data_IF_817648295926
#
_entry.id   IF_817648295926
#
_cell.length_a   1.000
_cell.length_b   1.000
_cell.length_c   1.000
_cell.angle_alpha   90.00
_cell.angle_beta   90.00
_cell.angle_gamma   90.00
#
_symmetry.space_group_name_H-M   'P 1'
#
loop_
_entity.id
_entity.type
_entity.pdbx_description
1 polymer ?
#
# COMPACT_ATOMS: atom_id res chain seq x y z
N UNK A 1 -31.77 -10.85 -9.75
CA UNK A 1 -30.93 -9.93 -10.16
C UNK A 1 -29.60 -9.28 -9.26
N UNK A 2 -28.63 -9.75 -9.68
CA UNK A 2 -27.39 -9.77 -8.58
C UNK A 2 -26.89 -8.64 -8.71
N UNK A 3 -27.15 -8.13 -7.37
CA UNK A 3 -26.30 -6.85 -6.63
C UNK A 3 -24.55 -6.82 -7.21
N UNK A 4 -24.45 -7.65 -7.58
CA UNK A 4 -23.62 -7.94 -8.38
C UNK A 4 -22.61 -7.11 -9.59
N UNK A 5 -23.79 -7.10 -10.26
CA UNK A 5 -23.16 -6.75 -11.61
C UNK A 5 -23.67 -5.35 -12.37
N UNK A 6 -23.73 -4.26 -11.02
CA UNK A 6 -24.06 -2.88 -11.09
C UNK A 6 -23.21 -2.17 -11.87
N UNK A 7 -23.34 -1.17 -12.94
CA UNK A 7 -22.07 -0.58 -13.25
C UNK A 7 -21.48 0.34 -12.66
N UNK A 8 -22.18 1.00 -11.39
CA UNK A 8 -21.79 1.76 -10.14
C UNK A 8 -20.66 1.22 -9.76
N UNK A 9 -20.54 -0.08 -9.30
CA UNK A 9 -19.54 -0.53 -8.80
C UNK A 9 -18.18 -0.56 -9.15
N UNK A 10 -17.92 -0.53 -10.76
CA UNK A 10 -16.90 -0.99 -10.82
C UNK A 10 -16.36 0.91 -11.13
N UNK A 11 -17.08 1.77 -11.00
CA UNK A 11 -16.34 2.83 -11.21
C UNK A 11 -16.08 3.41 -9.89
N UNK A 12 -16.67 3.09 -8.58
CA UNK A 12 -16.66 2.80 -7.67
C UNK A 12 -14.91 2.66 -7.40
N UNK A 13 -15.15 1.54 -7.88
CA UNK A 13 -13.80 0.63 -7.36
C UNK A 13 -12.51 1.08 -7.98
N UNK A 14 -12.90 1.66 -9.12
CA UNK A 14 -11.60 2.54 -10.17
C UNK A 14 -11.25 3.87 -9.11
N UNK A 15 -12.33 4.57 -9.18
CA UNK A 15 -12.05 5.82 -8.21
C UNK A 15 -11.77 5.73 -6.87
N UNK A 16 -11.76 4.63 -5.87
CA UNK A 16 -11.68 4.33 -5.00
C UNK A 16 -9.85 4.11 -5.14
N UNK A 17 -9.66 2.90 -5.62
CA UNK A 17 -8.19 2.58 -6.03
C UNK A 17 -7.20 3.77 -6.56
N UNK A 18 -7.55 4.89 -7.68
CA UNK A 18 -6.89 5.72 -7.85
C UNK A 18 -6.54 6.61 -6.59
N UNK A 19 -7.70 7.17 -5.80
CA UNK A 19 -7.56 7.94 -4.84
C UNK A 19 -6.72 7.42 -3.90
N UNK A 20 -6.73 5.89 -3.34
CA UNK A 20 -6.18 5.21 -2.38
C UNK A 20 -4.46 5.55 -2.71
N UNK A 21 -4.39 5.20 -4.11
CA UNK A 21 -2.98 5.18 -4.93
C UNK A 21 -2.10 6.70 -4.56
N UNK A 22 -3.46 7.80 -5.08
CA UNK A 22 -3.04 8.66 -4.86
C UNK A 22 -2.48 9.57 -3.75
N UNK A 23 -3.35 8.99 -2.28
CA UNK A 23 -3.22 9.50 -1.02
C UNK A 23 -2.29 9.04 -0.08
N UNK A 24 -1.40 7.86 -0.66
CA UNK A 24 -1.04 6.93 -0.30
C UNK A 24 1.01 7.66 -0.89
N UNK A 25 0.61 8.08 -2.36
CA UNK A 25 1.90 8.78 -2.49
C UNK A 25 2.28 9.79 -2.18
N UNK A 26 0.52 10.89 -2.13
CA UNK A 26 1.21 12.26 -1.61
C UNK A 26 1.68 11.97 0.38
N UNK A 27 1.12 10.93 0.81
CA UNK A 27 1.94 10.65 2.62
C UNK A 27 3.29 10.01 2.45
N UNK A 28 3.60 9.37 1.14
CA UNK A 28 4.98 8.92 0.96
C UNK A 28 6.03 10.81 0.68
N UNK A 29 5.46 11.66 -0.43
CA UNK A 29 6.23 12.83 -0.50
C UNK A 29 6.10 13.84 0.51
N UNK A 30 5.16 14.06 1.13
CA UNK A 30 5.00 14.90 2.52
C UNK A 30 5.41 14.73 3.45
N UNK A 31 5.53 13.06 4.03
CA UNK A 31 5.96 12.73 5.53
C UNK A 31 7.66 12.70 5.67
N UNK A 32 8.28 13.41 6.75
CA UNK A 32 9.78 13.62 7.02
C UNK A 32 10.07 11.78 8.25
N UNK A 33 8.80 11.31 8.53
CA UNK A 33 9.00 10.45 9.49
C UNK A 33 9.08 8.91 8.73
N UNK A 34 9.89 8.00 9.39
CA UNK A 34 9.77 6.89 8.22
C UNK A 34 8.71 6.02 8.41
N UNK A 35 8.29 5.88 9.74
CA UNK A 35 6.89 5.56 10.40
C UNK A 35 5.57 5.50 9.02
N UNK A 36 5.48 6.98 8.96
CA UNK A 36 4.92 7.86 8.50
C UNK A 36 4.96 7.48 6.96
N UNK A 37 5.82 7.59 6.23
CA UNK A 37 6.11 6.72 4.83
C UNK A 37 5.87 5.15 4.65
N UNK A 38 6.09 4.42 5.45
CA UNK A 38 5.87 3.12 5.36
C UNK A 38 4.55 2.52 5.24
N UNK A 39 3.57 3.39 6.05
CA UNK A 39 2.00 3.86 6.10
C UNK A 39 1.34 4.09 4.61
N UNK A 40 2.25 5.09 4.47
CA UNK A 40 1.75 5.81 2.96
C UNK A 40 2.00 5.00 1.79
N UNK A 41 3.45 3.98 1.83
CA UNK A 41 3.32 2.86 0.99
C UNK A 41 2.48 1.56 1.18
N UNK A 42 1.84 1.43 2.45
CA UNK A 42 1.08 0.66 2.58
C UNK A 42 -0.50 1.15 1.92
N UNK A 43 -0.63 2.02 1.86
CA UNK A 43 -2.01 3.14 1.57
C UNK A 43 -1.68 2.85 0.18
N UNK A 44 -0.68 3.23 -0.41
CA UNK A 44 -0.50 3.13 -1.93
C UNK A 44 -0.93 1.51 -2.53
N UNK A 45 -0.26 0.43 -1.98
CA UNK A 45 -0.28 -1.18 -2.13
C UNK A 45 -1.58 -1.61 -2.22
N UNK A 46 -2.58 -1.11 -0.81
CA UNK A 46 -4.16 -1.28 -1.00
C UNK A 46 -4.65 -0.97 -1.70
N UNK A 47 -4.35 0.07 -2.46
CA UNK A 47 -5.05 0.62 -3.98
C UNK A 47 -4.75 -0.23 -5.28
N UNK A 48 -3.46 -0.37 -5.26
CA UNK A 48 -2.95 -1.46 -6.38
C UNK A 48 -3.90 -2.99 -6.45
N UNK A 49 -4.12 -3.70 -5.28
CA UNK A 49 -4.34 -4.42 -4.69
C UNK A 49 -5.94 -4.44 -4.94
N UNK A 50 -6.71 -3.11 -4.95
CA UNK A 50 -8.23 -3.04 -5.53
C UNK A 50 -8.08 -2.76 -6.57
N UNK A 51 -7.07 -2.31 -7.10
CA UNK A 51 -7.38 -1.89 -8.78
C UNK A 51 -6.95 -3.86 -9.66
N UNK A 52 -6.46 -4.46 -9.03
CA UNK A 52 -5.96 -5.78 -9.37
C UNK A 52 -7.48 -6.76 -9.35
N UNK A 53 -8.57 -6.44 -8.45
CA UNK A 53 -9.43 -6.90 -8.31
C UNK A 53 -10.64 -6.75 -9.63
N UNK A 54 -10.63 -5.19 -9.84
CA UNK A 54 -11.63 -4.55 -10.76
C UNK A 54 -11.10 -5.40 -11.92
N UNK A 55 -9.81 -5.66 -12.14
CA UNK A 55 -9.00 -5.92 -13.45
C UNK A 55 -9.27 -7.26 -13.82
N UNK A 56 -9.33 -8.28 -12.90
CA UNK A 56 -10.20 -9.95 -12.94
C UNK A 56 -11.52 -9.11 -12.96
N UNK A 57 -12.62 -8.87 -12.53
CA UNK A 57 -13.63 -8.70 -12.81
C UNK A 57 -13.82 -8.48 -14.32
N UNK A 58 -13.05 -7.12 -14.80
CA UNK A 58 -13.64 -6.84 -16.59
C UNK A 58 -13.16 -7.57 -17.24
N UNK A 59 -12.03 -9.07 -16.84
CA UNK A 59 -11.89 -9.72 -17.66
C UNK A 59 -12.63 -11.42 -17.37
N UNK A 60 -13.37 -11.20 -16.40
CA UNK A 60 -14.13 -12.41 -15.93
C UNK A 60 -13.32 -13.39 -15.51
N UNK A 61 -12.19 -13.36 -15.40
CA UNK A 61 -11.31 -14.40 -14.34
C UNK A 61 -10.96 -13.96 -12.88
N UNK A 62 -12.11 -14.34 -12.19
CA UNK A 62 -12.45 -14.25 -10.72
C UNK A 62 -11.16 -15.00 -10.17
N UNK A 63 -10.73 -16.21 -10.73
CA UNK A 63 -10.17 -17.28 -9.85
C UNK A 63 -8.53 -16.47 -10.11
N UNK A 64 -8.17 -16.22 -11.08
CA UNK A 64 -6.75 -15.90 -11.43
C UNK A 64 -6.81 -14.49 -10.61
N UNK A 65 -7.56 -13.41 -10.73
CA UNK A 65 -7.31 -12.50 -10.19
C UNK A 65 -7.42 -12.45 -8.42
N UNK A 66 -8.16 -13.19 -7.83
CA UNK A 66 -7.85 -13.90 -6.47
C UNK A 66 -7.37 -14.49 -6.02
N UNK A 67 -5.88 -15.39 -6.62
CA UNK A 67 -5.09 -16.24 -6.49
C UNK A 67 -4.10 -14.95 -6.57
N UNK A 68 -4.06 -13.79 -7.57
CA UNK A 68 -2.65 -12.49 -7.37
C UNK A 68 -3.26 -11.83 -6.30
N UNK A 69 -4.34 -11.64 -5.67
CA UNK A 69 -4.70 -10.38 -4.63
C UNK A 69 -4.01 -11.18 -3.53
N UNK A 70 -4.14 -12.64 -3.11
CA UNK A 70 -3.67 -13.40 -2.15
C UNK A 70 -2.23 -13.21 -1.67
N UNK A 71 -1.73 -13.81 -3.11
CA UNK A 71 -0.52 -13.53 -3.09
C UNK A 71 0.39 -12.23 -2.68
N UNK A 72 -0.27 -11.17 -3.91
CA UNK A 72 0.09 -9.93 -3.10
C UNK A 72 -0.06 -9.34 -1.07
N UNK A 73 -0.99 -10.07 -0.67
CA UNK A 73 -1.19 -9.75 0.45
C UNK A 73 -0.57 -10.61 1.76
N UNK A 74 0.24 -11.79 0.82
CA UNK A 74 1.50 -12.42 1.71
C UNK A 74 2.72 -11.52 1.76
N UNK A 75 2.93 -11.36 0.68
CA UNK A 75 4.02 -10.30 0.35
C UNK A 75 3.98 -9.31 1.02
N UNK A 76 2.93 -8.66 1.28
CA UNK A 76 2.60 -7.60 1.58
C UNK A 76 2.45 -7.77 3.21
N UNK A 77 2.11 -8.86 3.81
CA UNK A 77 2.53 -9.21 5.70
C UNK A 77 4.12 -9.37 5.78
N UNK A 78 4.81 -10.04 4.66
CA UNK A 78 6.28 -10.24 4.60
C UNK A 78 7.18 -8.78 4.96
N UNK A 79 6.59 -7.70 3.86
CA UNK A 79 6.97 -6.95 3.99
C UNK A 79 6.90 -5.49 5.13
N UNK A 80 5.91 -5.68 5.85
CA UNK A 80 5.24 -5.23 7.10
C UNK A 80 6.25 -5.61 8.56
N UNK A 81 6.22 -6.71 8.90
CA UNK A 81 7.55 -7.52 9.16
C UNK A 81 8.68 -7.10 9.40
N UNK A 82 9.08 -6.94 8.13
CA UNK A 82 10.65 -6.24 7.63
C UNK A 82 10.69 -4.62 8.25
N UNK A 83 9.43 -4.20 8.00
CA UNK A 83 9.72 -2.43 7.95
C UNK A 83 9.56 -2.40 9.83
N UNK A 84 8.48 -2.86 10.27
CA UNK A 84 8.61 -2.96 11.59
C UNK A 84 9.88 -3.05 12.33
N UNK A 85 10.50 -4.55 12.20
CA UNK A 85 12.15 -4.29 12.48
C UNK A 85 12.78 -4.10 12.52
N UNK A 86 12.84 -3.43 11.06
CA UNK A 86 14.42 -2.60 11.15
C UNK A 86 13.75 -0.92 11.93
N UNK A 87 12.55 -0.55 11.70
CA UNK A 87 11.93 1.00 12.40
C UNK A 87 12.56 0.63 13.73
N UNK A 88 11.88 -0.32 14.81
CA UNK A 88 12.43 -1.13 16.05
C UNK A 88 13.52 -0.69 16.18
N UNK A 89 14.13 -1.46 15.14
CA UNK A 89 16.25 -1.60 15.56
C UNK A 89 16.87 -0.39 15.01
N UNK A 90 15.70 0.65 14.48
CA UNK A 90 16.47 2.12 14.11
C UNK A 90 16.09 3.00 15.08
N UNK A 91 14.85 2.74 15.63
CA UNK A 91 14.36 3.66 16.98
C UNK A 91 15.49 3.34 18.12
N UNK A 92 16.41 1.78 18.28
CA UNK A 92 16.76 1.68 19.79
C UNK A 92 18.44 2.74 19.64
N UNK A 93 18.43 3.27 17.99
CA UNK A 93 20.20 3.85 18.08
C UNK A 93 19.62 5.29 17.60
N UNK A 94 18.19 5.91 17.01
CA UNK A 94 18.22 7.11 16.63
C UNK A 94 16.67 7.59 17.03
N UNK A 95 16.20 7.98 18.68
CA UNK A 95 14.77 8.32 18.74
C UNK A 95 14.27 9.20 18.22
N UNK A 96 14.83 9.72 17.54
CA UNK A 96 13.82 11.27 16.97
C UNK A 96 13.02 10.76 15.44
N UNK A 97 13.61 9.29 14.90
CA UNK A 97 12.45 8.94 13.95
C UNK A 97 12.29 10.03 12.77
N UNK A 98 13.36 10.85 12.68
CA UNK A 98 13.53 12.13 11.44
C UNK A 98 14.60 11.32 10.42
N UNK A 99 14.05 11.11 9.06
CA UNK A 99 14.93 11.26 8.13
C UNK A 99 16.13 11.73 8.01
N UNK A 100 16.19 12.88 8.41
CA UNK A 100 17.72 14.33 8.26
C UNK A 100 18.16 13.58 9.40
N UNK A 101 18.21 13.21 10.18
CA UNK A 101 19.50 12.56 11.32
C UNK A 101 20.17 11.75 10.99
N UNK A 102 19.82 10.78 9.65
CA UNK A 102 20.73 9.81 8.96
C UNK A 102 21.71 10.27 8.11
N UNK A 103 21.44 11.71 7.72
CA UNK A 103 22.95 12.60 6.93
C UNK A 103 23.70 12.59 7.90
N UNK A 104 24.04 12.32 9.02
CA UNK A 104 25.43 12.74 9.55
C UNK A 104 26.45 11.46 9.55
N UNK A 105 26.13 10.48 8.87
CA UNK A 105 26.43 9.79 8.36
C UNK A 105 27.69 9.97 6.72
N UNK A 106 26.83 11.13 6.04
CA UNK A 106 27.71 12.36 5.26
C UNK A 106 28.39 13.35 6.26
N UNK A 107 30.12 13.29 5.89
CA UNK A 107 31.16 13.92 6.89
C UNK A 107 30.37 15.33 7.33
#
# INVERSE_FOLDING_TARGET
MNLMDWPWLDVVNTVLSLLLFGIGLGGLLTQRNILKQVFGIKIMLQGVTLGLIQAGRLHNDIHFAQSMVISALVVEAVIIAVALALIINAFRHYPSGDIDELRRLWG
#
